data_IF_707501251114
#
_entry.id   IF_707501251114
#
_cell.length_a   1.000
_cell.length_b   1.000
_cell.length_c   1.000
_cell.angle_alpha   90.00
_cell.angle_beta   90.00
_cell.angle_gamma   90.00
#
_symmetry.space_group_name_H-M   'P 1'
#
loop_
_entity.id
_entity.type
_entity.pdbx_description
1 polymer ?
#
# COMPACT_ATOMS: atom_id res chain seq x y z
N UNK A 1 21.14 -26.77 -3.37
CA UNK A 1 19.68 -25.92 -3.24
C UNK A 1 18.40 -26.33 -3.64
N UNK A 2 17.58 -26.21 -2.28
CA UNK A 2 16.25 -26.81 -3.47
C UNK A 2 15.76 -25.75 -3.15
N UNK A 3 14.84 -25.44 -4.47
CA UNK A 3 13.24 -24.47 -4.33
C UNK A 3 12.23 -25.23 -3.91
N UNK A 4 11.65 -24.24 -3.02
CA UNK A 4 10.62 -24.86 -1.96
C UNK A 4 9.03 -24.10 -2.67
N UNK A 5 9.62 -23.25 -3.30
CA UNK A 5 8.18 -22.40 -3.85
C UNK A 5 8.43 -21.15 -4.61
N UNK A 6 8.14 -21.36 -5.78
CA UNK A 6 8.16 -20.20 -7.06
C UNK A 6 6.91 -19.66 -7.17
N UNK A 7 6.55 -17.97 -7.51
CA UNK A 7 5.91 -17.54 -7.98
C UNK A 7 6.06 -16.49 -8.94
N UNK A 8 6.04 -16.19 -10.10
CA UNK A 8 5.72 -14.88 -10.66
C UNK A 8 4.92 -14.12 -11.35
N UNK A 9 3.60 -14.20 -10.45
CA UNK A 9 2.34 -13.41 -11.11
C UNK A 9 2.76 -12.12 -10.93
N UNK A 10 3.57 -11.24 -10.02
CA UNK A 10 4.07 -10.69 -10.03
C UNK A 10 4.85 -9.49 -11.93
N UNK A 11 4.06 -8.38 -11.96
CA UNK A 11 4.34 -8.15 -14.08
C UNK A 11 5.85 -7.00 -13.58
N UNK A 12 5.42 -6.65 -12.63
CA UNK A 12 6.64 -5.45 -12.07
C UNK A 12 7.74 -6.13 -10.86
N UNK A 13 8.64 -5.38 -11.14
CA UNK A 13 10.07 -5.52 -9.79
C UNK A 13 8.76 -5.40 -7.76
N UNK A 14 9.03 -6.79 -7.37
CA UNK A 14 8.48 -6.74 -6.24
C UNK A 14 9.53 -5.99 -5.64
N UNK A 15 9.04 -5.25 -4.13
CA UNK A 15 9.72 -4.16 -3.83
C UNK A 15 9.56 -4.30 -2.49
N UNK A 16 8.91 -5.05 -1.61
CA UNK A 16 8.41 -5.39 -0.27
C UNK A 16 7.67 -6.89 -0.23
N UNK A 17 8.31 -7.60 0.91
CA UNK A 17 7.79 -8.81 1.42
C UNK A 17 7.58 -9.14 2.82
N UNK A 18 6.78 -9.22 3.50
CA UNK A 18 6.43 -9.86 4.75
C UNK A 18 5.64 -11.10 5.01
N UNK A 19 6.04 -11.75 6.05
CA UNK A 19 5.88 -12.97 6.60
C UNK A 19 4.06 -12.74 7.42
N UNK A 20 3.20 -13.47 7.26
CA UNK A 20 2.33 -12.90 8.60
C UNK A 20 2.14 -14.79 9.31
N UNK A 21 2.41 -15.54 8.92
CA UNK A 21 2.63 -16.86 9.46
C UNK A 21 3.95 -17.64 8.61
N UNK A 22 4.54 -19.03 9.20
CA UNK A 22 5.10 -19.71 9.17
C UNK A 22 5.07 -20.37 7.18
N UNK A 23 4.18 -20.31 6.87
CA UNK A 23 3.56 -20.74 5.84
C UNK A 23 2.65 -19.72 4.82
N UNK A 24 3.15 -18.34 5.44
CA UNK A 24 2.09 -17.47 4.39
C UNK A 24 3.35 -15.94 4.40
N UNK A 25 3.02 -15.22 3.35
CA UNK A 25 3.96 -14.64 3.04
C UNK A 25 3.14 -13.16 2.27
N UNK A 26 3.01 -11.99 2.34
CA UNK A 26 2.81 -10.82 1.67
C UNK A 26 3.57 -10.35 0.76
N UNK A 27 2.96 -10.43 -0.44
CA UNK A 27 4.24 -9.43 -1.51
C UNK A 27 3.70 -8.53 -2.05
N UNK A 28 4.31 -7.30 -2.79
CA UNK A 28 3.97 -5.91 -3.19
C UNK A 28 5.01 -6.14 -4.10
N UNK A 29 4.58 -5.28 -5.64
CA UNK A 29 5.33 -4.73 -6.55
C UNK A 29 5.12 -3.90 -7.19
N UNK A 30 5.62 -3.16 -8.19
CA UNK A 30 5.12 -1.75 -8.90
C UNK A 30 3.86 -2.08 -9.85
N UNK A 31 3.95 -3.14 -10.35
CA UNK A 31 2.62 -3.53 -10.50
C UNK A 31 1.12 -3.22 -9.56
N UNK A 32 1.25 -2.88 -8.98
CA UNK A 32 0.38 -1.90 -8.13
C UNK A 32 -0.28 -3.21 -7.08
N UNK A 33 0.13 -4.48 -7.56
CA UNK A 33 -0.52 -5.77 -6.47
C UNK A 33 -0.01 -6.15 -5.08
N UNK A 34 -1.02 -6.59 -4.91
CA UNK A 34 -0.58 -7.43 -3.11
C UNK A 34 -1.08 -8.27 -3.01
N UNK A 35 -0.13 -9.72 -2.96
CA UNK A 35 -0.60 -10.58 -3.15
C UNK A 35 -0.23 -11.82 -2.16
N UNK A 36 -0.67 -12.46 -1.30
CA UNK A 36 -0.92 -13.48 -0.05
C UNK A 36 -0.58 -14.97 -1.23
N UNK A 37 0.45 -15.49 -0.20
CA UNK A 37 1.15 -17.04 -1.13
C UNK A 37 0.90 -17.72 0.12
N UNK A 38 0.59 -18.78 -0.08
CA UNK A 38 0.35 -19.79 0.97
C UNK A 38 1.37 -21.29 -0.35
N UNK A 39 2.69 -21.29 0.55
CA UNK A 39 3.56 -21.94 0.80
C UNK A 39 3.33 -23.36 0.33
N UNK A 40 2.74 -23.81 1.57
CA UNK A 40 2.25 -25.33 1.92
C UNK A 40 1.12 -25.92 0.49
N UNK A 41 0.83 -24.47 0.10
CA UNK A 41 -0.75 -25.12 -0.71
C UNK A 41 -0.43 -24.90 -2.04
N UNK A 42 0.83 -24.24 -2.04
CA UNK A 42 1.79 -23.57 -3.87
C UNK A 42 0.88 -22.28 -4.32
N UNK A 43 0.32 -21.57 -3.77
CA UNK A 43 -0.71 -20.68 -3.99
C UNK A 43 -0.37 -19.18 -3.93
N UNK A 44 -1.02 -18.41 -4.65
CA UNK A 44 -1.10 -16.99 -4.36
C UNK A 44 -2.31 -16.42 -4.77
N UNK A 45 -2.68 -15.76 -3.90
CA UNK A 45 -4.31 -15.02 -3.82
C UNK A 45 -4.13 -13.88 -4.26
N UNK A 46 -4.59 -12.65 -4.29
CA UNK A 46 -5.00 -11.50 -5.07
C UNK A 46 -5.33 -11.16 -3.65
N UNK A 47 -4.94 -9.86 -2.76
CA UNK A 47 -5.75 -9.26 -2.06
C UNK A 47 -5.87 -7.98 -1.85
N UNK A 48 -5.59 -7.31 -3.20
CA UNK A 48 -5.83 -6.28 -3.74
C UNK A 48 -5.17 -4.77 -4.31
N UNK A 49 -5.43 -4.20 -4.82
CA UNK A 49 -4.85 -3.15 -5.92
C UNK A 49 -4.44 -1.90 -5.00
N UNK A 50 -3.34 -1.61 -4.48
CA UNK A 50 -2.61 -0.24 -3.84
C UNK A 50 -3.18 1.06 -5.07
N UNK A 51 -4.60 1.50 -5.23
CA UNK A 51 -4.85 2.61 -5.60
C UNK A 51 -3.92 3.62 -5.60
N UNK A 52 -3.57 3.84 -6.81
CA UNK A 52 -2.29 5.15 -6.77
C UNK A 52 -3.57 6.33 -6.25
N UNK A 53 -3.12 6.74 -4.82
CA UNK A 53 -4.10 8.09 -4.25
C UNK A 53 -3.40 9.52 -5.20
N UNK A 54 -4.33 9.65 -6.05
CA UNK A 54 -4.13 10.84 -6.80
C UNK A 54 -3.85 12.08 -5.50
N UNK A 55 -2.39 12.31 -5.42
CA UNK A 55 -2.29 12.99 -4.56
C UNK A 55 -2.08 14.29 -4.93
N UNK A 56 -3.18 15.31 -4.74
CA UNK A 56 -3.43 16.83 -5.73
C UNK A 56 -2.18 17.79 -4.72
N UNK A 57 -1.35 17.94 -5.13
CA UNK A 57 -0.54 19.19 -4.44
C UNK A 57 -0.65 20.31 -5.21
N UNK A 58 -2.14 21.10 -4.16
CA UNK A 58 -2.57 23.17 -4.68
C UNK A 58 -1.49 23.19 -6.15
N UNK A 59 -3.11 23.70 -6.47
CA UNK A 59 -3.30 24.62 -7.72
C UNK A 59 -4.15 25.15 -8.34
N UNK A 60 -5.33 26.26 -7.51
CA UNK A 60 -6.20 26.52 -8.61
C UNK A 60 -7.60 25.66 -8.07
N UNK A 61 -8.41 25.77 -7.16
CA UNK A 61 -10.17 25.63 -6.99
C UNK A 61 -10.82 26.79 -7.82
N UNK A 62 -10.78 26.50 -9.67
CA UNK A 62 -12.30 26.87 -10.31
C UNK A 62 -13.32 26.37 -10.07
N UNK A 63 -14.26 26.91 -9.21
CA UNK A 63 -15.14 26.52 -8.54
C UNK A 63 -16.31 26.20 -10.17
N UNK A 64 -16.33 24.71 -10.53
CA UNK A 64 -17.14 24.09 -10.96
C UNK A 64 -18.61 23.61 -10.54
N UNK A 65 -19.26 24.11 -11.01
CA UNK A 65 -20.47 23.83 -9.90
C UNK A 65 -20.71 21.95 -10.46
N UNK A 66 -21.12 21.19 -9.13
CA UNK A 66 -21.23 19.73 -8.98
C UNK A 66 -22.80 20.10 -9.50
N UNK A 67 -23.33 19.69 -10.42
CA UNK A 67 -24.77 18.99 -10.47
C UNK A 67 -24.76 17.27 -9.74
N UNK A 68 -25.61 17.48 -9.17
CA UNK A 68 -25.82 16.37 -8.34
C UNK A 68 -26.83 15.62 -8.94
N UNK A 69 -26.32 14.02 -9.64
CA UNK A 69 -27.20 13.46 -10.13
C UNK A 69 -27.39 12.36 -9.08
N UNK A 70 -28.28 12.15 -8.24
CA UNK A 70 -28.79 11.06 -7.66
C UNK A 70 -28.53 9.54 -8.03
N UNK A 71 -27.80 8.40 -6.87
CA UNK A 71 -27.59 7.45 -7.53
C UNK A 71 -27.24 6.38 -5.97
N UNK A 72 -28.57 6.32 -5.06
CA UNK A 72 -27.95 5.10 -4.30
C UNK A 72 -27.98 3.83 -4.18
N UNK A 73 -27.20 3.53 -3.90
CA UNK A 73 -26.88 1.34 -3.66
C UNK A 73 -25.83 1.42 -2.71
N UNK A 74 -25.96 1.36 -1.50
CA UNK A 74 -25.84 0.41 -0.45
C UNK A 74 -25.00 -1.07 -0.05
N UNK A 75 -23.70 -0.93 0.07
CA UNK A 75 -23.44 -1.55 0.90
C UNK A 75 -22.87 -1.56 2.50
N UNK A 76 -23.94 -1.65 3.47
CA UNK A 76 -23.03 -1.47 4.73
C UNK A 76 -21.77 -2.43 4.88
N UNK A 77 -20.30 -1.92 5.09
CA UNK A 77 -19.38 -2.53 5.37
C UNK A 77 -18.89 -1.66 6.58
N UNK A 78 -18.66 -2.60 7.28
CA UNK A 78 -18.03 -2.45 9.01
C UNK A 78 -16.72 -1.44 8.90
N UNK A 79 -16.96 -0.12 9.62
CA UNK A 79 -15.80 0.53 9.62
C UNK A 79 -14.88 0.59 10.82
N UNK A 80 -14.84 -0.67 11.27
CA UNK A 80 -14.11 -1.22 12.86
C UNK A 80 -12.85 -1.67 12.55
N UNK A 81 -12.22 -1.57 11.59
CA UNK A 81 -10.54 -1.83 11.87
C UNK A 81 -9.52 -0.93 10.90
N UNK A 82 -9.38 -0.05 10.30
CA UNK A 82 -8.97 0.95 9.29
C UNK A 82 -8.02 2.26 10.31
N UNK A 83 -7.67 2.21 11.42
CA UNK A 83 -6.99 2.91 11.82
C UNK A 83 -5.47 2.51 12.51
N UNK A 84 -4.88 1.61 12.59
CA UNK A 84 -3.74 0.93 13.40
C UNK A 84 -2.59 1.49 12.15
N UNK A 85 -2.70 1.31 11.18
CA UNK A 85 -0.99 1.58 10.35
C UNK A 85 -0.89 2.93 9.80
N UNK A 86 -1.15 4.01 10.51
CA UNK A 86 -0.55 5.52 10.34
C UNK A 86 0.29 5.71 11.21
N UNK A 87 1.36 6.30 10.67
CA UNK A 87 2.57 7.46 11.16
C UNK A 87 3.57 7.11 12.21
N UNK A 88 3.95 6.47 11.61
CA UNK A 88 5.67 6.04 12.36
C UNK A 88 6.77 6.51 11.54
N UNK A 89 6.60 7.01 9.99
CA UNK A 89 7.67 7.37 9.35
C UNK A 89 7.80 9.04 9.27
N UNK A 90 7.08 9.57 9.39
CA UNK A 90 7.63 11.44 9.53
C UNK A 90 7.88 11.82 10.97
N UNK A 91 7.89 10.97 11.77
CA UNK A 91 8.45 11.58 13.16
C UNK A 91 10.31 11.57 13.05
N UNK A 92 10.80 10.61 11.83
CA UNK A 92 12.13 10.26 12.41
C UNK A 92 13.29 11.38 11.47
N UNK A 93 12.67 12.39 10.90
CA UNK A 93 13.62 13.47 9.84
C UNK A 93 13.24 15.12 10.72
N UNK A 94 13.03 14.85 11.54
CA UNK A 94 13.22 16.15 12.71
C UNK A 94 14.70 16.54 13.37
N UNK A 95 15.55 15.55 13.61
CA UNK A 95 16.44 15.72 14.27
C UNK A 95 18.08 15.71 13.63
N UNK A 96 18.28 16.32 13.17
CA UNK A 96 19.29 16.72 12.64
C UNK A 96 19.91 17.91 13.18
N UNK A 97 21.04 17.98 14.28
CA UNK A 97 21.14 19.28 14.53
C UNK A 97 22.54 19.64 13.33
N UNK A 98 22.30 21.08 12.45
CA UNK A 98 22.92 21.66 11.98
C UNK A 98 24.87 21.61 12.21
N UNK A 99 25.42 21.33 11.36
CA UNK A 99 26.89 21.65 12.01
C UNK A 99 27.33 22.78 11.24
N UNK A 100 27.39 24.28 11.94
CA UNK A 100 27.95 25.30 11.56
C UNK A 100 29.44 25.19 11.48
N UNK A 101 29.94 25.37 10.24
CA UNK A 101 31.76 25.76 9.83
C UNK A 101 31.66 27.01 9.84
N UNK A 102 31.76 27.63 10.96
CA UNK A 102 32.55 29.01 11.22
C UNK A 102 34.25 28.26 11.33
N UNK A 103 34.93 29.47 10.83
CA UNK A 103 37.07 30.15 10.91
C UNK A 103 38.37 29.54 10.60
#
# INVERSE_FOLDING_TARGET
MKVIYSNTTHRDFVRGLTWSTESQLYTCAWDSKILLHDITKQTATFMGESSSCKLEVNGDIADHPVENGSGDVGTDVDKSKLDQCKLSYSQAVKSQPEMSAEG
#
